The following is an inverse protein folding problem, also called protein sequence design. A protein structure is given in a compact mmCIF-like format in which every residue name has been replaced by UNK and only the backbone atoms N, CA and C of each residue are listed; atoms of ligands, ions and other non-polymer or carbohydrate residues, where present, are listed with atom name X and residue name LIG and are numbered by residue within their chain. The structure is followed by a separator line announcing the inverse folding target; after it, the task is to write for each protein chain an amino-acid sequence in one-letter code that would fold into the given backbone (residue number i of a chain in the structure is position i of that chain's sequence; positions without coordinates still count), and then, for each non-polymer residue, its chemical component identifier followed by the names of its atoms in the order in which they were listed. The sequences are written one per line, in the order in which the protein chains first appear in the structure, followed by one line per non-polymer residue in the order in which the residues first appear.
data_IF_878699449661
#
_entry.id   IF_878699449661
#
_cell.length_a   1.000
_cell.length_b   1.000
_cell.length_c   1.000
_cell.angle_alpha   90.00
_cell.angle_beta   90.00
_cell.angle_gamma   90.00
#
_symmetry.space_group_name_H-M   'P 1'
#
loop_
_entity.id
_entity.type
_entity.pdbx_description
1 polymer ?
#
# COMPACT_ATOMS: atom_id res chain seq x y z
N UNK A 1 46.26 -10.42 49.78
CA UNK A 1 46.65 -8.88 50.36
C UNK A 1 45.86 -8.11 50.18
N UNK A 2 45.15 -7.40 51.27
CA UNK A 2 45.16 -6.78 52.36
C UNK A 2 45.64 -5.33 51.68
N UNK A 3 45.49 -4.35 51.60
CA UNK A 3 45.38 -3.25 52.65
C UNK A 3 44.22 -2.41 52.83
N UNK A 4 44.12 -2.11 53.63
CA UNK A 4 43.22 -0.99 54.45
C UNK A 4 43.41 0.33 54.34
N UNK A 5 42.27 0.77 54.35
CA UNK A 5 42.14 2.41 55.27
C UNK A 5 41.55 3.50 54.51
N UNK A 6 40.47 3.67 55.20
CA UNK A 6 40.01 4.59 55.93
C UNK A 6 39.87 6.48 55.92
N UNK A 7 39.13 7.07 56.68
CA UNK A 7 38.42 8.38 56.58
C UNK A 7 37.73 9.12 55.40
N UNK A 8 36.47 9.30 55.93
CA UNK A 8 35.71 9.97 57.15
C UNK A 8 35.46 11.55 56.87
N UNK A 9 34.47 12.32 56.34
CA UNK A 9 33.75 13.11 56.70
C UNK A 9 32.03 13.12 56.67
N UNK A 10 31.34 13.85 57.48
CA UNK A 10 29.66 14.28 57.90
C UNK A 10 29.55 15.68 57.17
N UNK A 11 28.58 15.64 56.55
CA UNK A 11 28.01 16.81 55.92
C UNK A 11 26.52 16.94 55.66
N UNK A 12 25.41 17.01 56.48
CA UNK A 12 23.97 17.75 55.57
C UNK A 12 23.47 17.52 54.64
N UNK A 13 22.07 17.10 54.92
CA UNK A 13 21.43 17.78 53.94
C UNK A 13 20.94 19.47 53.86
N UNK A 14 20.63 19.64 52.69
CA UNK A 14 19.96 21.10 52.99
C UNK A 14 19.21 20.88 51.99
N UNK A 15 18.29 20.94 52.31
CA UNK A 15 16.33 21.50 51.30
C UNK A 15 16.48 22.76 50.23
N UNK A 16 16.42 22.52 49.19
CA UNK A 16 15.96 23.47 48.53
C UNK A 16 14.94 24.37 48.49
N UNK A 17 14.83 25.75 48.83
CA UNK A 17 13.41 26.50 49.35
C UNK A 17 13.01 27.49 47.70
N UNK A 18 11.62 27.37 47.92
CA UNK A 18 10.36 27.46 47.37
C UNK A 18 10.70 28.61 46.58
N UNK A 19 11.70 29.28 46.25
CA UNK A 19 12.04 30.78 45.91
C UNK A 19 12.34 30.74 44.72
N UNK A 20 13.17 30.14 44.40
CA UNK A 20 13.99 30.13 42.44
C UNK A 20 12.95 29.30 41.27
N UNK A 21 11.52 29.11 42.08
CA UNK A 21 10.57 28.39 40.72
C UNK A 21 9.80 29.39 40.58
N UNK A 22 10.05 30.69 40.50
CA UNK A 22 8.94 31.68 40.21
C UNK A 22 9.34 32.64 39.14
N UNK A 23 10.44 32.75 39.45
CA UNK A 23 11.35 33.53 38.08
C UNK A 23 11.57 32.95 36.32
N UNK A 24 11.23 31.77 36.49
CA UNK A 24 11.49 31.40 35.02
C UNK A 24 9.95 31.53 34.28
N UNK A 25 8.83 31.81 35.02
CA UNK A 25 7.61 31.95 34.20
C UNK A 25 7.27 33.48 33.49
N UNK A 26 8.23 34.43 33.77
CA UNK A 26 8.02 35.93 33.71
C UNK A 26 8.21 36.29 32.17
N UNK A 27 9.28 35.30 31.80
CA UNK A 27 10.42 36.01 30.36
C UNK A 27 9.72 35.17 28.82
N UNK A 28 8.66 34.20 28.98
CA UNK A 28 7.66 33.90 27.77
C UNK A 28 6.63 34.72 27.61
N UNK A 29 6.05 35.67 27.92
CA UNK A 29 5.11 36.67 27.21
C UNK A 29 4.75 37.86 26.51
N UNK A 30 6.53 37.73 26.20
CA UNK A 30 6.95 39.14 25.69
C UNK A 30 7.11 39.26 24.26
N UNK A 31 7.18 38.36 23.62
CA UNK A 31 6.89 38.28 21.79
C UNK A 31 5.97 38.12 21.15
N UNK A 32 4.56 38.75 20.72
CA UNK A 32 3.79 38.25 19.97
C UNK A 32 3.47 40.37 19.97
N UNK A 33 3.19 40.73 19.01
CA UNK A 33 3.14 42.30 18.44
C UNK A 33 3.27 43.14 18.40
N UNK A 34 4.05 43.79 17.17
CA UNK A 34 4.39 45.24 16.49
C UNK A 34 5.67 45.26 16.31
N UNK A 35 6.27 45.69 14.50
CA UNK A 35 5.63 46.67 14.23
C UNK A 35 4.90 46.46 12.51
N UNK A 36 4.40 47.18 11.93
CA UNK A 36 4.86 47.43 10.07
C UNK A 36 4.92 48.81 10.19
N UNK A 37 6.05 49.06 9.69
CA UNK A 37 5.91 49.85 8.58
C UNK A 37 6.89 50.19 7.58
N UNK A 38 7.01 51.11 6.59
CA UNK A 38 6.67 50.46 4.98
C UNK A 38 8.41 51.43 4.51
N UNK A 39 8.71 50.81 3.45
CA UNK A 39 9.49 52.10 2.25
C UNK A 39 9.61 50.95 1.29
N UNK A 40 9.30 51.94 0.25
CA UNK A 40 9.08 51.38 -1.44
C UNK A 40 10.76 51.93 -1.81
N UNK A 41 11.30 50.99 -2.99
CA UNK A 41 11.23 51.75 -4.32
C UNK A 41 12.47 50.71 -5.14
N UNK A 42 11.87 50.74 -6.28
CA UNK A 42 12.71 50.20 -7.76
C UNK A 42 12.97 49.13 -7.61
N UNK A 43 13.20 48.16 -8.56
CA UNK A 43 13.45 48.68 -9.98
C UNK A 43 12.74 47.94 -10.98
N UNK A 44 12.03 48.06 -11.96
CA UNK A 44 11.11 47.30 -13.18
C UNK A 44 12.33 46.80 -13.99
N UNK A 45 11.81 45.42 -14.60
CA UNK A 45 12.17 45.33 -15.88
C UNK A 45 10.86 44.57 -16.81
N UNK A 46 9.82 44.78 -17.74
CA UNK A 46 9.68 43.95 -18.71
C UNK A 46 10.84 43.26 -19.50
N UNK A 47 9.96 42.35 -20.31
CA UNK A 47 9.82 42.19 -21.58
C UNK A 47 9.57 40.44 -22.11
N UNK A 48 8.69 40.36 -22.76
CA UNK A 48 7.74 39.53 -23.70
C UNK A 48 8.91 37.95 -24.16
N UNK A 49 8.35 37.27 -24.80
CA UNK A 49 7.99 36.38 -26.23
C UNK A 49 8.96 35.32 -26.93
N UNK A 50 8.88 34.54 -26.51
CA UNK A 50 9.03 33.29 -28.02
C UNK A 50 9.96 33.19 -28.83
N UNK A 51 10.41 32.09 -29.04
CA UNK A 51 11.05 31.51 -30.38
C UNK A 51 12.19 31.02 -30.53
N UNK A 52 12.30 29.47 -31.19
CA UNK A 52 13.31 29.31 -31.85
C UNK A 52 14.43 28.83 -31.21
N UNK A 53 15.02 27.46 -30.95
CA UNK A 53 16.07 26.42 -32.45
C UNK A 53 16.71 27.45 -32.91
N UNK A 54 18.10 26.58 -32.62
CA UNK A 54 18.97 25.75 -33.27
C UNK A 54 20.01 25.29 -32.89
N UNK A 55 19.67 24.35 -34.15
CA UNK A 55 20.95 23.31 -33.73
C UNK A 55 21.90 24.16 -34.64
N UNK A 56 23.36 23.77 -34.26
CA UNK A 56 24.33 23.17 -34.63
C UNK A 56 25.57 22.53 -33.84
N UNK A 57 25.90 21.09 -34.46
CA UNK A 57 26.67 20.42 -35.52
C UNK A 57 28.33 20.25 -35.16
N UNK A 58 28.86 19.14 -35.85
CA UNK A 58 30.07 19.04 -35.57
C UNK A 58 31.24 18.18 -34.57
N UNK A 59 31.36 17.14 -34.63
CA UNK A 59 31.78 16.42 -35.60
C UNK A 59 32.77 15.25 -34.84
N UNK A 60 32.75 13.95 -35.75
CA UNK A 60 33.89 12.72 -35.89
C UNK A 60 35.33 13.15 -35.12
N UNK A 61 34.91 11.49 -34.48
CA UNK A 61 36.16 10.45 -34.84
C UNK A 61 35.95 9.37 -34.37
N UNK A 62 36.70 8.57 -35.00
CA UNK A 62 36.95 6.86 -34.92
C UNK A 62 38.01 6.65 -33.89
N UNK A 63 37.98 5.14 -33.87
CA UNK A 63 39.12 3.78 -33.91
C UNK A 63 39.45 3.61 -32.10
N UNK A 64 39.86 2.59 -32.09
CA UNK A 64 40.00 1.21 -32.37
C UNK A 64 40.13 0.22 -30.99
N UNK A 65 39.68 -1.02 -31.07
CA UNK A 65 40.43 -2.49 -30.99
C UNK A 65 40.44 -2.66 -29.62
N UNK A 66 40.46 -4.18 -29.37
CA UNK A 66 41.41 -5.13 -28.43
C UNK A 66 41.62 -5.35 -27.11
N UNK A 67 41.29 -6.42 -26.49
CA UNK A 67 42.35 -7.07 -26.18
C UNK A 67 41.61 -8.18 -25.45
N UNK A 68 41.53 -9.22 -26.01
CA UNK A 68 41.50 -10.76 -25.30
C UNK A 68 43.14 -11.01 -24.37
N UNK A 69 42.88 -11.38 -23.13
CA UNK A 69 44.05 -12.74 -23.19
C UNK A 69 43.42 -13.54 -22.05
N UNK A 70 43.99 -15.03 -21.97
CA UNK A 70 43.36 -15.99 -21.55
C UNK A 70 44.30 -16.21 -20.20
N UNK A 71 43.79 -17.19 -19.50
CA UNK A 71 44.84 -17.76 -18.15
C UNK A 71 44.33 -18.60 -17.69
N UNK A 72 44.53 -20.52 -18.14
CA UNK A 72 44.10 -21.65 -17.34
C UNK A 72 45.62 -21.83 -15.75
N UNK A 73 44.61 -22.40 -15.07
CA UNK A 73 45.57 -23.70 -14.33
C UNK A 73 44.58 -24.01 -13.11
N UNK A 74 43.76 -24.88 -12.96
CA UNK A 74 44.55 -26.42 -12.44
C UNK A 74 44.12 -26.42 -11.04
N UNK A 75 43.40 -27.92 -10.71
CA UNK A 75 43.22 -28.05 -9.55
C UNK A 75 44.45 -29.31 -8.93
N UNK A 76 44.75 -29.45 -7.58
CA UNK A 76 44.37 -31.00 -7.14
C UNK A 76 43.66 -31.14 -5.83
N UNK A 77 42.92 -32.49 -5.99
CA UNK A 77 42.16 -33.02 -4.86
C UNK A 77 44.00 -33.32 -3.97
N UNK A 78 43.71 -33.04 -2.71
CA UNK A 78 43.04 -34.42 -1.80
C UNK A 78 42.98 -34.22 -0.31
N UNK A 79 42.37 -35.03 0.78
CA UNK A 79 42.34 -35.67 2.30
C UNK A 79 42.26 -34.22 3.21
N UNK A 80 41.79 -34.56 3.63
CA UNK A 80 41.16 -35.66 4.99
C UNK A 80 41.18 -34.23 6.30
N UNK A 81 40.14 -34.56 7.07
CA UNK A 81 40.12 -34.59 8.86
C UNK A 81 39.47 -33.43 9.57
N UNK A 82 38.74 -33.86 10.16
CA UNK A 82 38.01 -33.79 11.50
C UNK A 82 37.58 -32.15 11.95
N UNK A 83 36.12 -32.51 12.30
CA UNK A 83 35.49 -32.35 13.13
C UNK A 83 35.21 -30.63 13.48
N UNK A 84 34.52 -29.68 13.85
CA UNK A 84 34.07 -28.86 14.77
C UNK A 84 32.18 -28.94 14.28
N UNK A 85 31.90 -29.27 15.41
CA UNK A 85 30.15 -29.04 15.49
C UNK A 85 29.39 -27.93 15.31
N UNK A 86 28.31 -28.07 13.94
CA UNK A 86 27.55 -26.98 13.46
C UNK A 86 26.53 -27.69 14.49
N UNK A 87 26.39 -26.03 14.93
CA UNK A 87 25.20 -25.94 15.60
C UNK A 87 23.71 -25.64 14.89
N UNK A 88 22.86 -26.34 14.76
CA UNK A 88 21.51 -25.97 13.73
C UNK A 88 20.80 -24.68 13.58
N UNK A 89 20.67 -24.36 12.40
CA UNK A 89 19.70 -23.21 12.35
C UNK A 89 18.59 -23.55 12.63
N UNK A 90 17.98 -24.85 13.08
CA UNK A 90 16.13 -25.13 13.58
C UNK A 90 16.06 -24.08 14.97
N UNK A 91 16.99 -24.11 15.57
CA UNK A 91 17.57 -23.24 17.54
C UNK A 91 17.11 -21.67 16.72
N UNK A 92 17.31 -21.39 16.02
CA UNK A 92 17.26 -19.61 15.67
C UNK A 92 15.63 -19.36 15.22
N UNK A 93 14.90 -20.25 14.63
CA UNK A 93 13.35 -20.45 14.14
C UNK A 93 12.57 -20.10 15.16
N UNK A 94 13.07 -21.43 15.91
CA UNK A 94 11.52 -21.88 17.54
C UNK A 94 11.64 -20.86 18.27
N UNK A 95 12.75 -19.62 18.19
CA UNK A 95 13.12 -18.59 19.29
C UNK A 95 12.41 -17.27 18.92
N UNK A 96 11.84 -17.38 17.61
CA UNK A 96 11.49 -16.07 17.11
C UNK A 96 9.91 -16.01 16.82
N UNK A 97 9.49 -17.75 17.08
CA UNK A 97 8.08 -17.97 16.75
C UNK A 97 7.69 -17.76 18.22
N UNK A 98 8.22 -18.05 19.28
CA UNK A 98 7.94 -18.05 20.74
C UNK A 98 7.69 -16.33 20.81
N UNK A 99 9.02 -15.66 20.78
CA UNK A 99 9.03 -14.69 21.06
C UNK A 99 7.40 -13.25 20.23
N UNK A 100 7.09 -13.82 19.23
CA UNK A 100 5.65 -12.81 18.30
C UNK A 100 4.36 -13.75 19.45
N UNK A 101 4.31 -14.66 19.71
CA UNK A 101 3.02 -15.77 20.41
C UNK A 101 3.06 -14.80 21.65
N UNK A 102 4.16 -14.90 22.34
CA UNK A 102 4.47 -14.40 23.88
C UNK A 102 4.11 -12.35 23.66
N UNK A 103 4.62 -11.75 23.14
CA UNK A 103 4.46 -10.72 22.31
C UNK A 103 2.57 -10.09 22.34
N UNK A 104 1.75 -10.90 21.71
CA UNK A 104 0.28 -11.44 21.27
C UNK A 104 -0.22 -11.04 22.83
N UNK A 105 0.35 -12.82 23.38
CA UNK A 105 -0.60 -12.65 24.58
C UNK A 105 0.14 -11.84 25.64
N UNK A 106 0.90 -10.99 25.86
CA UNK A 106 1.44 -9.75 27.00
C UNK A 106 0.85 -8.84 26.75
N UNK A 107 -0.10 -8.41 25.01
CA UNK A 107 -0.58 -7.23 24.65
C UNK A 107 -1.90 -7.79 24.84
N UNK A 108 -2.69 -9.11 24.58
CA UNK A 108 -3.95 -9.17 24.99
C UNK A 108 -3.95 -9.49 26.70
N UNK A 109 -2.47 -9.83 27.24
CA UNK A 109 -2.60 -9.81 28.94
C UNK A 109 -2.75 -8.57 29.70
N UNK A 110 -2.27 -7.31 29.09
CA UNK A 110 -2.11 -6.26 29.22
C UNK A 110 -3.51 -5.75 28.43
N UNK A 111 -4.05 -5.74 27.78
CA UNK A 111 -5.85 -5.52 27.62
C UNK A 111 -6.73 -5.73 28.49
N UNK A 112 -6.10 -7.33 28.72
CA UNK A 112 -7.57 -8.20 29.82
C UNK A 112 -6.69 -7.39 31.32
N UNK A 113 -5.45 -6.87 31.96
CA UNK A 113 -5.52 -6.20 32.61
C UNK A 113 -6.07 -4.56 32.76
N UNK A 114 -6.47 -4.20 32.11
CA UNK A 114 -6.72 -2.81 31.47
C UNK A 114 -8.19 -2.81 31.75
N UNK A 115 -9.11 -3.70 31.14
CA UNK A 115 -10.46 -4.19 31.42
C UNK A 115 -10.66 -4.75 32.83
N UNK A 116 -9.79 -5.68 33.44
CA UNK A 116 -10.37 -5.63 34.63
C UNK A 116 -9.76 -4.84 36.10
N UNK A 117 -9.00 -4.01 35.78
CA UNK A 117 -8.66 -2.98 36.40
C UNK A 117 -9.94 -2.07 36.07
N UNK A 118 -10.51 -1.86 35.47
CA UNK A 118 -11.68 -0.87 35.02
C UNK A 118 -12.73 -1.52 35.94
N UNK A 119 -12.94 -3.03 35.62
CA UNK A 119 -14.21 -3.85 36.06
C UNK A 119 -13.89 -3.21 37.98
N UNK A 120 -12.49 -3.94 38.44
CA UNK A 120 -12.58 -3.84 40.11
C UNK A 120 -12.45 -2.81 40.78
N UNK A 121 -12.28 -1.47 39.74
CA UNK A 121 -12.17 0.25 39.90
C UNK A 121 -13.91 0.45 40.38
N UNK A 122 -14.48 0.36 38.97
CA UNK A 122 -16.51 -0.06 39.40
C UNK A 122 -16.77 -0.54 40.20
N UNK A 123 -16.48 -1.88 40.49
CA UNK A 123 -16.96 -2.27 41.73
C UNK A 123 -16.87 -1.49 42.83
N UNK A 124 -14.68 -1.61 43.14
CA UNK A 124 -14.65 -0.34 44.51
C UNK A 124 -15.08 0.68 44.73
N UNK A 125 -15.60 1.89 43.14
CA UNK A 125 -16.37 2.97 43.34
C UNK A 125 -18.34 2.66 44.17
N UNK A 126 -18.70 1.64 43.33
CA UNK A 126 -20.28 1.02 43.38
C UNK A 126 -20.16 1.05 45.51
N UNK A 127 -19.35 -0.19 45.47
CA UNK A 127 -18.74 -0.72 47.59
C UNK A 127 -18.70 0.64 48.05
N UNK A 128 -18.19 1.97 47.58
CA UNK A 128 -17.54 3.16 48.22
C UNK A 128 -18.75 3.79 48.22
N UNK A 129 -19.89 4.01 46.95
CA UNK A 129 -20.71 4.43 47.40
C UNK A 129 -21.86 4.17 48.19
N UNK A 130 -21.90 2.80 48.30
CA UNK A 130 -23.57 1.90 49.05
C UNK A 130 -22.55 2.34 51.01
N UNK A 131 -21.12 1.89 50.81
CA UNK A 131 -21.11 2.25 52.38
C UNK A 131 -20.79 3.86 52.65
N UNK A 132 -20.69 5.09 51.86
CA UNK A 132 -21.07 6.12 52.43
C UNK A 132 -22.59 6.55 52.60
N UNK A 133 -23.56 5.86 51.87
CA UNK A 133 -25.18 5.43 52.12
C UNK A 133 -25.14 4.64 53.34
N UNK A 134 -24.29 3.85 54.03
CA UNK A 134 -24.47 3.08 55.42
C UNK A 134 -24.14 4.34 56.37
N UNK A 135 -22.76 4.68 56.39
CA UNK A 135 -22.26 5.67 57.21
C UNK A 135 -23.00 6.95 57.03
N UNK A 136 -24.09 7.39 56.46
CA UNK A 136 -24.94 8.86 56.59
C UNK A 136 -26.06 8.22 57.16
N UNK A 137 -26.24 7.42 57.52
CA UNK A 137 -27.23 6.72 58.96
C UNK A 137 -27.05 7.21 60.03
N UNK A 138 -25.27 7.10 60.70
CA UNK A 138 -24.83 6.90 62.15
C UNK A 138 -23.82 7.96 61.95
N UNK A 139 -24.71 8.91 62.78
CA UNK A 139 -23.42 10.41 62.85
C UNK A 139 -23.89 10.91 63.91
N UNK A 140 -23.92 10.46 65.45
CA UNK A 140 -23.91 11.35 66.37
C UNK A 140 -22.21 12.08 66.68
N UNK A 141 -21.94 13.34 66.52
CA UNK A 141 -20.95 13.36 67.67
C UNK A 141 -19.43 13.02 67.62
N UNK A 142 -18.41 13.17 66.33
CA UNK A 142 -17.15 13.17 65.75
C UNK A 142 -16.31 14.77 66.19
N UNK A 143 -15.49 14.28 67.02
CA UNK A 143 -14.16 15.39 67.52
C UNK A 143 -13.52 16.13 66.07
N UNK A 144 -12.88 17.18 65.88
CA UNK A 144 -12.30 18.37 65.29
C UNK A 144 -11.12 17.32 64.80
N UNK A 145 -10.39 16.35 64.97
CA UNK A 145 -9.09 15.60 64.41
C UNK A 145 -9.41 15.09 63.36
N UNK A 146 -10.93 14.26 63.64
CA UNK A 146 -11.42 13.20 62.84
C UNK A 146 -11.49 13.92 61.77
N UNK A 147 -12.49 14.83 61.84
CA UNK A 147 -12.69 15.83 60.47
C UNK A 147 -11.33 16.38 59.46
N UNK A 148 -9.84 16.56 60.22
CA UNK A 148 -9.12 16.86 59.34
C UNK A 148 -8.31 15.64 58.42
N UNK A 149 -8.29 14.71 59.32
CA UNK A 149 -7.70 13.18 58.69
C UNK A 149 -8.42 13.05 57.51
N UNK A 150 -10.53 13.47 57.38
CA UNK A 150 -11.06 12.68 56.83
C UNK A 150 -11.28 13.96 55.32
N UNK A 151 -10.90 15.10 55.95
CA UNK A 151 -10.79 16.13 54.56
C UNK A 151 -9.27 15.55 53.82
N UNK A 152 -8.35 14.98 54.42
CA UNK A 152 -6.87 14.63 53.18
C UNK A 152 -7.64 13.43 52.83
N UNK A 153 -7.82 12.65 53.83
CA UNK A 153 -8.54 10.84 52.45
C UNK A 153 -9.35 11.61 51.19
N UNK A 154 -10.04 12.57 51.54
CA UNK A 154 -11.05 12.79 50.79
C UNK A 154 -10.64 13.49 49.35
N UNK A 155 -9.84 14.50 49.62
CA UNK A 155 -8.84 15.17 48.78
C UNK A 155 -8.35 14.05 47.61
N UNK A 156 -7.28 13.55 48.49
CA UNK A 156 -6.57 12.10 47.69
C UNK A 156 -7.14 11.24 47.23
N UNK A 157 -8.76 11.01 47.54
CA UNK A 157 -9.83 10.29 46.50
C UNK A 157 -10.60 11.32 45.36
N UNK A 158 -10.48 12.31 45.35
CA UNK A 158 -10.79 13.41 44.60
C UNK A 158 -9.48 13.80 43.61
N UNK A 159 -8.87 13.72 43.65
CA UNK A 159 -7.11 13.83 43.03
C UNK A 159 -7.49 12.38 41.96
N UNK A 160 -7.22 10.93 42.73
CA UNK A 160 -7.36 9.82 42.11
C UNK A 160 -8.69 10.13 40.61
N UNK A 161 -9.31 10.10 41.65
CA UNK A 161 -10.88 10.47 40.53
C UNK A 161 -10.52 11.13 39.25
N UNK A 162 -9.73 12.62 39.51
CA UNK A 162 -9.88 13.66 38.23
C UNK A 162 -8.50 12.51 37.73
N UNK A 163 -7.24 12.24 38.16
CA UNK A 163 -6.15 11.38 37.35
C UNK A 163 -7.13 10.68 36.17
N UNK A 164 -7.94 9.33 36.63
CA UNK A 164 -8.68 8.95 35.77
C UNK A 164 -9.55 9.27 34.79
N UNK A 165 -10.28 10.32 35.22
CA UNK A 165 -10.59 10.66 34.23
C UNK A 165 -10.25 11.43 32.94
N UNK A 166 -9.54 12.20 33.82
CA UNK A 166 -8.17 12.90 32.02
C UNK A 166 -7.40 11.76 31.80
N UNK A 167 -7.36 10.39 32.19
CA UNK A 167 -6.96 9.17 31.03
C UNK A 167 -7.81 8.69 30.48
N UNK A 168 -9.02 8.61 30.90
CA UNK A 168 -10.31 7.69 30.01
C UNK A 168 -10.58 8.93 28.95
N UNK A 169 -10.59 10.43 29.49
CA UNK A 169 -10.42 11.47 28.20
C UNK A 169 -9.66 11.43 27.35
N UNK A 170 -8.47 10.61 27.63
CA UNK A 170 -7.32 10.89 26.40
C UNK A 170 -7.87 9.66 25.76
N UNK A 171 -8.01 8.20 26.68
CA UNK A 171 -8.05 7.26 25.26
C UNK A 171 -9.09 7.14 24.50
N UNK A 172 -9.81 8.13 25.02
CA UNK A 172 -11.62 8.73 24.62
C UNK A 172 -11.18 9.42 23.21
N UNK A 173 -9.96 10.03 23.28
CA UNK A 173 -9.45 11.45 22.01
C UNK A 173 -9.11 10.42 21.58
N UNK A 174 -7.95 9.44 21.80
CA UNK A 174 -7.41 8.75 20.72
C UNK A 174 -7.93 8.09 20.03
N UNK A 175 -9.03 7.12 20.59
CA UNK A 175 -9.95 6.51 19.71
C UNK A 175 -10.78 7.25 19.06
N UNK A 176 -11.43 8.61 19.01
CA UNK A 176 -11.84 9.28 18.42
C UNK A 176 -10.62 9.62 17.34
N UNK A 177 -9.70 9.47 16.96
CA UNK A 177 -8.86 9.67 16.21
C UNK A 177 -8.17 8.88 15.38
N UNK A 178 -8.23 7.61 15.97
CA UNK A 178 -8.26 6.52 15.15
C UNK A 178 -9.49 6.18 13.92
N UNK A 179 -10.91 6.56 14.74
CA UNK A 179 -12.09 6.41 14.37
C UNK A 179 -12.58 7.16 13.14
N UNK A 180 -11.94 8.03 13.03
CA UNK A 180 -12.57 9.70 12.01
C UNK A 180 -12.30 9.67 11.34
N UNK A 181 -10.47 9.36 11.00
CA UNK A 181 -9.89 9.51 9.87
C UNK A 181 -9.24 8.19 9.05
N UNK A 182 -10.55 7.35 8.69
CA UNK A 182 -10.86 6.26 8.01
C UNK A 182 -11.40 5.48 7.34
N UNK A 183 -11.60 5.61 5.68
CA UNK A 183 -12.29 5.59 4.66
C UNK A 183 -12.45 4.17 4.74
N UNK A 184 -13.48 3.40 5.42
CA UNK A 184 -13.77 1.86 5.23
C UNK A 184 -14.84 1.27 3.97
N UNK A 185 -14.10 0.45 3.18
CA UNK A 185 -14.21 0.04 2.01
C UNK A 185 -14.76 -1.93 2.56
N UNK A 186 -15.64 -2.16 2.95
CA UNK A 186 -16.52 -3.40 2.84
C UNK A 186 -16.34 -4.44 1.83
N UNK A 187 -16.16 -5.53 1.67
CA UNK A 187 -15.62 -6.09 -0.04
C UNK A 187 -16.51 -7.45 0.64
N UNK A 188 -17.04 -8.00 -0.51
CA UNK A 188 -17.90 -9.12 -0.03
C UNK A 188 -16.63 -10.55 -0.87
N UNK A 189 -15.76 -10.98 0.45
CA UNK A 189 -15.05 -11.83 0.05
C UNK A 189 -15.63 -12.95 1.06
N UNK A 190 -15.41 -14.26 0.41
CA UNK A 190 -15.45 -15.29 0.91
C UNK A 190 -14.16 -15.72 1.70
N UNK A 191 -14.25 -16.84 2.60
CA UNK A 191 -13.35 -17.32 3.31
C UNK A 191 -13.09 -18.53 2.82
N UNK A 192 -11.83 -18.99 2.34
CA UNK A 192 -11.54 -20.13 1.03
C UNK A 192 -10.67 -20.71 2.26
N UNK A 193 -10.38 -21.77 2.41
CA UNK A 193 -9.49 -22.85 2.35
C UNK A 193 -8.08 -22.58 1.64
N UNK A 194 -6.71 -22.95 1.65
CA UNK A 194 -5.98 -23.21 0.77
C UNK A 194 -5.85 -23.95 -0.46
N UNK A 195 -6.80 -23.73 -1.15
CA UNK A 195 -6.99 -24.52 -2.25
C UNK A 195 -5.52 -25.18 -3.11
N UNK A 196 -4.67 -25.76 -3.10
CA UNK A 196 -3.87 -25.88 -4.03
C UNK A 196 -4.65 -26.91 -5.35
N UNK A 197 -4.46 -25.41 -6.47
CA UNK A 197 -4.81 -25.84 -7.87
C UNK A 197 -3.81 -26.49 -8.64
N UNK A 198 -3.62 -27.51 -8.59
CA UNK A 198 -2.54 -28.37 -9.89
C UNK A 198 -2.22 -27.35 -11.01
N UNK A 199 -1.22 -26.65 -11.19
CA UNK A 199 -1.12 -26.04 -12.04
C UNK A 199 0.17 -26.56 -13.01
N UNK A 200 0.37 -27.86 -12.15
CA UNK A 200 2.14 -28.20 -12.70
C UNK A 200 1.85 -28.73 -14.41
N UNK A 201 0.45 -28.88 -15.12
CA UNK A 201 0.84 -29.64 -16.25
C UNK A 201 0.75 -28.11 -17.12
N UNK A 202 0.24 -26.82 -16.10
CA UNK A 202 0.18 -25.54 -17.23
C UNK A 202 1.61 -24.89 -17.70
N UNK A 203 1.45 -24.24 -19.43
CA UNK A 203 2.54 -23.98 -19.15
C UNK A 203 2.89 -22.62 -18.30
N UNK A 204 4.33 -22.68 -17.91
CA UNK A 204 4.46 -21.97 -17.41
C UNK A 204 5.64 -20.05 -18.00
N UNK A 205 5.35 -19.22 -17.96
CA UNK A 205 5.99 -18.12 -18.68
C UNK A 205 6.52 -17.59 -17.11
N UNK A 206 7.85 -17.12 -17.16
CA UNK A 206 8.51 -16.53 -16.25
C UNK A 206 8.82 -14.74 -16.77
N UNK A 207 8.06 -14.22 -15.63
CA UNK A 207 8.00 -12.66 -15.73
C UNK A 207 9.16 -11.89 -15.22
N UNK A 208 9.96 -11.21 -16.09
CA UNK A 208 10.89 -10.08 -15.65
C UNK A 208 10.36 -9.48 -14.71
N UNK A 209 11.60 -8.62 -14.48
CA UNK A 209 11.47 -6.77 -13.52
C UNK A 209 10.48 -6.31 -14.47
N UNK A 210 9.61 -5.70 -13.63
CA UNK A 210 8.14 -4.76 -13.87
C UNK A 210 7.23 -5.40 -14.67
N UNK A 211 7.18 -7.01 -14.40
CA UNK A 211 5.94 -7.62 -15.00
C UNK A 211 5.65 -7.55 -16.70
N UNK A 212 7.20 -7.78 -16.96
CA UNK A 212 6.99 -7.75 -18.24
C UNK A 212 7.21 -9.00 -18.80
N UNK A 213 7.06 -9.70 -20.12
CA UNK A 213 7.73 -10.61 -20.65
C UNK A 213 8.38 -10.54 -21.85
N UNK A 214 9.14 -11.13 -22.23
CA UNK A 214 10.09 -11.01 -23.68
C UNK A 214 9.65 -11.57 -24.22
N UNK A 215 9.42 -10.98 -25.73
CA UNK A 215 8.50 -11.25 -26.90
C UNK A 215 9.39 -10.77 -28.32
N UNK A 216 9.13 -11.54 -29.14
CA UNK A 216 9.15 -10.99 -30.62
C UNK A 216 8.16 -10.61 -31.32
N UNK A 217 8.39 -9.39 -32.34
CA UNK A 217 7.33 -9.77 -33.14
C UNK A 217 7.97 -9.82 -34.37
N UNK A 218 7.75 -10.53 -35.83
CA UNK A 218 8.60 -10.51 -36.98
C UNK A 218 10.02 -10.58 -37.04
N UNK A 219 10.26 -11.89 -35.52
CA UNK A 219 11.81 -12.17 -35.17
C UNK A 219 12.47 -11.06 -33.92
N UNK A 220 11.73 -9.76 -34.22
CA UNK A 220 12.11 -8.69 -33.63
C UNK A 220 11.84 -8.05 -31.94
N UNK A 221 12.51 -8.34 -30.69
CA UNK A 221 12.38 -8.42 -29.95
C UNK A 221 11.64 -6.94 -28.86
N UNK A 222 10.73 -7.66 -28.21
CA UNK A 222 9.95 -6.55 -27.77
C UNK A 222 9.83 -6.99 -25.97
N UNK A 223 9.22 -6.43 -25.34
CA UNK A 223 8.53 -6.60 -23.87
C UNK A 223 7.54 -6.33 -24.15
N UNK A 224 6.49 -6.98 -23.56
CA UNK A 224 5.26 -7.24 -23.20
C UNK A 224 4.42 -7.10 -21.85
N UNK A 225 3.69 -6.17 -21.97
CA UNK A 225 3.17 -5.76 -20.73
C UNK A 225 1.68 -6.61 -20.13
N UNK A 226 1.26 -7.33 -19.32
CA UNK A 226 -0.23 -8.22 -19.34
C UNK A 226 -0.63 -7.41 -18.29
N UNK A 227 -1.80 -6.72 -18.96
CA UNK A 227 -2.60 -5.62 -17.79
C UNK A 227 -4.14 -6.09 -17.70
N UNK A 228 -4.47 -7.09 -16.81
CA UNK A 228 -6.09 -6.67 -16.19
C UNK A 228 -6.72 -5.74 -16.29
N UNK A 229 -6.31 -4.25 -16.62
CA UNK A 229 -6.47 -3.09 -16.40
C UNK A 229 -7.56 -2.60 -17.84
N UNK A 230 -6.55 -3.63 -18.86
CA UNK A 230 -6.70 -3.21 -19.91
C UNK A 230 -7.94 -4.02 -20.72
N UNK A 231 -8.48 -3.06 -21.39
CA UNK A 231 -9.88 -4.12 -22.22
C UNK A 231 -9.01 -3.83 -23.70
N UNK A 232 -8.40 -3.53 -24.43
CA UNK A 232 -7.93 -3.55 -25.21
C UNK A 232 -6.35 -3.48 -25.22
N UNK A 233 -5.67 -4.46 -26.47
CA UNK A 233 -4.04 -4.59 -26.63
C UNK A 233 -3.64 -3.17 -27.59
N UNK A 234 -2.68 -3.13 -26.86
CA UNK A 234 -2.12 -1.78 -27.26
C UNK A 234 -0.55 -1.43 -27.48
N UNK A 235 -0.28 -0.49 -28.20
CA UNK A 235 1.27 -0.32 -28.88
C UNK A 235 1.70 1.14 -29.17
N UNK A 236 2.92 2.11 -28.95
CA UNK A 236 3.19 3.17 -28.94
C UNK A 236 3.45 3.26 -30.57
N UNK A 237 3.13 4.30 -31.18
CA UNK A 237 3.69 4.23 -32.54
C UNK A 237 5.35 4.25 -33.03
N UNK A 238 6.07 4.94 -31.66
CA UNK A 238 7.72 4.46 -31.56
C UNK A 238 8.16 2.93 -32.33
N UNK A 239 7.26 2.11 -31.44
CA UNK A 239 7.38 0.79 -31.14
C UNK A 239 6.67 0.20 -32.54
N UNK A 240 5.85 0.31 -32.65
CA UNK A 240 5.34 -0.16 -34.15
C UNK A 240 5.90 -0.17 -35.61
N UNK A 241 6.93 1.54 -35.13
CA UNK A 241 8.02 1.62 -36.03
C UNK A 241 9.14 0.73 -36.27
N UNK A 242 9.54 0.84 -35.29
CA UNK A 242 10.80 -0.21 -34.86
C UNK A 242 10.60 -1.49 -34.92
N UNK A 243 8.95 -2.31 -34.79
CA UNK A 243 8.92 -3.82 -35.27
C UNK A 243 8.69 -3.41 -36.59
N UNK A 244 8.53 -2.86 -37.25
CA UNK A 244 8.23 -2.71 -38.90
C UNK A 244 6.89 -3.51 -39.11
N UNK A 245 5.88 -2.91 -37.64
CA UNK A 245 4.20 -2.90 -38.21
C UNK A 245 3.53 -1.71 -38.71
N UNK A 246 4.06 -0.85 -38.81
CA UNK A 246 3.73 0.20 -39.15
C UNK A 246 4.69 1.48 -39.97
N UNK A 247 4.40 2.12 -41.04
CA UNK A 247 5.02 2.83 -41.84
C UNK A 247 5.17 4.52 -41.23
N UNK A 248 3.83 5.06 -40.92
CA UNK A 248 3.46 6.23 -40.52
C UNK A 248 2.77 6.85 -41.51
N UNK A 249 1.90 6.13 -42.14
CA UNK A 249 1.31 6.20 -43.59
C UNK A 249 0.36 5.83 -43.65
N UNK A 250 -0.23 5.00 -42.45
CA UNK A 250 -1.71 4.14 -42.11
C UNK A 250 -2.53 5.18 -41.87
N UNK A 251 -4.13 4.85 -42.12
CA UNK A 251 -5.13 5.43 -42.62
C UNK A 251 -5.43 5.48 -40.34
N UNK A 252 -5.76 6.45 -39.84
CA UNK A 252 -6.15 6.77 -38.25
C UNK A 252 -7.24 6.81 -38.75
N UNK A 253 -8.04 6.18 -36.99
CA UNK A 253 -9.33 6.04 -36.70
C UNK A 253 -9.97 6.49 -35.30
N UNK A 254 -10.68 7.53 -34.94
CA UNK A 254 -10.54 7.95 -33.86
C UNK A 254 -11.62 6.80 -32.80
N UNK A 255 -10.55 7.07 -31.83
CA UNK A 255 -11.06 6.08 -30.90
C UNK A 255 -11.14 6.32 -29.48
N UNK A 256 -12.54 6.48 -28.77
CA UNK A 256 -12.59 6.99 -27.64
C UNK A 256 -12.04 5.34 -26.47
N UNK A 257 -11.44 6.44 -25.49
CA UNK A 257 -10.66 5.42 -24.15
C UNK A 257 -10.66 5.99 -23.31
N UNK A 258 -11.11 5.20 -22.29
CA UNK A 258 -10.96 5.25 -20.51
C UNK A 258 -9.88 5.20 -20.15
N UNK A 259 -9.12 6.11 -19.90
CA UNK A 259 -7.94 5.72 -19.27
C UNK A 259 -7.85 6.05 -18.00
N UNK A 260 -6.34 6.13 -16.95
CA UNK A 260 -6.25 6.70 -16.09
C UNK A 260 -6.18 8.53 -16.22
N UNK A 261 -6.02 9.02 -17.19
CA UNK A 261 -5.81 10.41 -17.48
C UNK A 261 -7.04 11.17 -17.54
N UNK A 262 -8.22 9.55 -17.81
CA UNK A 262 -9.72 10.00 -18.30
C UNK A 262 -10.44 9.98 -19.40
N UNK A 263 -11.43 10.02 -20.01
CA UNK A 263 -12.15 10.16 -21.14
C UNK A 263 -11.13 10.89 -21.93
N UNK A 264 -10.33 9.88 -23.24
CA UNK A 264 -9.29 10.56 -24.10
C UNK A 264 -10.07 10.19 -25.49
N UNK A 265 -10.24 10.85 -26.57
CA UNK A 265 -10.20 10.47 -28.05
C UNK A 265 -8.78 10.75 -28.67
N UNK A 266 -8.57 9.38 -29.25
CA UNK A 266 -7.23 9.51 -30.13
C UNK A 266 -7.27 8.82 -31.30
N UNK A 267 -6.29 9.70 -32.41
CA UNK A 267 -6.16 9.01 -33.50
C UNK A 267 -5.23 7.60 -33.28
N UNK A 268 -5.85 6.72 -33.75
CA UNK A 268 -5.47 5.49 -33.34
C UNK A 268 -5.41 4.54 -34.77
N UNK A 269 -4.13 3.70 -35.30
CA UNK A 269 -3.80 2.78 -36.10
C UNK A 269 -4.25 1.66 -35.62
N UNK A 270 -5.03 0.90 -36.68
CA UNK A 270 -5.90 -0.36 -35.89
C UNK A 270 -5.16 -1.69 -36.86
N UNK A 271 -4.30 -2.40 -35.72
CA UNK A 271 -3.85 -3.25 -36.76
C UNK A 271 -4.93 -4.61 -36.42
N UNK A 272 -5.30 -5.69 -37.04
CA UNK A 272 -6.21 -6.49 -36.91
C UNK A 272 -5.93 -8.17 -36.25
N UNK A 273 -4.44 -7.60 -36.57
CA UNK A 273 -3.33 -9.50 -36.34
C UNK A 273 -2.22 -8.63 -36.32
N UNK A 274 -1.74 -8.77 -35.00
CA UNK A 274 -0.50 -8.93 -34.38
C UNK A 274 0.31 -10.13 -33.88
N UNK A 275 1.37 -10.70 -34.57
CA UNK A 275 1.63 -11.88 -34.37
C UNK A 275 2.75 -11.76 -33.10
N UNK A 276 2.49 -11.87 -31.95
CA UNK A 276 3.48 -12.02 -30.81
C UNK A 276 4.22 -13.71 -30.37
N UNK A 277 5.01 -13.67 -30.56
CA UNK A 277 6.08 -15.02 -29.93
C UNK A 277 6.87 -14.73 -28.41
N UNK A 278 6.12 -15.00 -27.39
CA UNK A 278 6.52 -14.65 -26.17
C UNK A 278 7.71 -15.85 -25.46
N UNK A 279 8.20 -15.30 -24.82
CA UNK A 279 9.26 -16.52 -24.40
C UNK A 279 8.19 -17.83 -23.66
N UNK A 280 9.30 -18.92 -23.78
CA UNK A 280 8.59 -20.30 -24.09
C UNK A 280 8.14 -20.92 -25.03
N UNK A 281 7.89 -19.61 -26.20
CA UNK A 281 7.11 -20.38 -27.51
C UNK A 281 5.78 -19.99 -28.17
N UNK A 282 5.24 -19.05 -26.52
CA UNK A 282 3.57 -18.89 -26.37
C UNK A 282 3.39 -18.11 -27.68
N UNK A 283 2.66 -18.74 -28.71
CA UNK A 283 2.28 -17.63 -30.00
C UNK A 283 1.06 -17.13 -29.21
N UNK A 284 0.64 -16.10 -29.51
CA UNK A 284 -0.54 -15.11 -29.40
C UNK A 284 -0.43 -14.15 -30.46
N UNK A 285 -2.14 -14.54 -31.51
CA UNK A 285 -2.18 -13.45 -32.35
C UNK A 285 -3.53 -12.62 -31.69
N UNK A 286 -3.19 -11.63 -31.88
CA UNK A 286 -3.97 -10.12 -31.09
C UNK A 286 -4.38 -9.08 -32.25
N UNK A 287 -5.39 -8.02 -31.82
CA UNK A 287 -5.80 -6.58 -32.59
C UNK A 287 -5.15 -6.29 -31.60
N UNK A 288 -4.22 -5.04 -32.28
CA UNK A 288 -3.33 -4.06 -31.51
C UNK A 288 -3.93 -2.83 -32.14
N UNK A 289 -4.30 -1.48 -31.13
CA UNK A 289 -4.40 -0.25 -31.23
C UNK A 289 -3.14 0.38 -31.06
N UNK A 290 -2.55 1.07 -32.09
CA UNK A 290 -1.38 2.13 -31.88
C UNK A 290 -1.47 3.44 -31.76
N UNK A 291 -1.43 3.75 -30.48
CA UNK A 291 -1.35 4.76 -30.49
C UNK A 291 -0.59 5.80 -30.91
N UNK A 292 -0.61 7.21 -30.43
CA UNK A 292 -0.08 8.15 -31.57
C UNK A 292 1.21 8.70 -29.80
N UNK A 293 2.53 8.89 -31.12
CA UNK A 293 3.43 9.36 -29.83
C UNK A 293 3.37 10.23 -28.96
N UNK A 294 2.45 11.26 -28.99
CA UNK A 294 2.43 12.28 -28.00
C UNK A 294 2.16 11.03 -26.76
N UNK A 295 1.80 9.74 -26.50
CA UNK A 295 1.08 9.19 -25.40
C UNK A 295 2.41 8.25 -24.79
N UNK A 296 3.69 8.66 -25.52
CA UNK A 296 4.97 7.86 -25.01
C UNK A 296 5.06 8.11 -24.23
N UNK A 297 4.84 9.16 -23.59
CA UNK A 297 5.53 9.95 -21.91
C UNK A 297 4.90 9.20 -20.74
N UNK A 298 3.48 8.56 -21.13
CA UNK A 298 2.48 8.47 -20.72
C UNK A 298 2.19 6.96 -20.56
N UNK A 299 2.40 6.14 -21.65
CA UNK A 299 1.88 4.28 -21.73
C UNK A 299 3.88 4.07 -21.87
N UNK A 300 4.61 4.15 -21.86
CA UNK A 300 6.01 4.02 -22.34
C UNK A 300 6.04 3.70 -23.46
N UNK A 301 7.84 3.41 -24.65
CA UNK A 301 7.96 3.37 -25.73
C UNK A 301 8.38 1.41 -25.88
N UNK A 302 8.41 0.92 -24.60
CA UNK A 302 9.40 -0.41 -25.17
C UNK A 302 8.43 -1.50 -25.11
N UNK A 303 7.34 -1.27 -24.58
CA UNK A 303 5.92 -2.33 -24.56
C UNK A 303 5.12 -2.70 -25.43
N UNK A 304 4.49 -3.90 -25.76
CA UNK A 304 3.10 -3.78 -25.97
C UNK A 304 1.82 -4.27 -24.75
N UNK A 305 0.88 -3.60 -24.47
CA UNK A 305 0.17 -4.13 -23.42
C UNK A 305 -0.90 -4.88 -24.34
N UNK A 306 -1.09 -6.29 -23.67
CA UNK A 306 -1.86 -7.24 -23.71
C UNK A 306 -3.27 -6.86 -22.83
N UNK A 307 -4.24 -7.00 -23.45
CA UNK A 307 -5.54 -7.28 -23.33
C UNK A 307 -6.44 -8.19 -22.10
N UNK A 308 -6.88 -7.71 -21.49
CA UNK A 308 -7.34 -8.81 -20.21
C UNK A 308 -8.22 -9.81 -21.52
N UNK A 309 -8.89 -9.38 -22.43
CA UNK A 309 -9.79 -10.42 -22.75
C UNK A 309 -8.64 -11.61 -23.93
N UNK A 310 -7.57 -11.34 -23.95
CA UNK A 310 -6.53 -12.63 -24.19
C UNK A 310 -5.97 -13.40 -23.16
N UNK A 311 -5.99 -13.14 -21.65
CA UNK A 311 -5.70 -12.93 -20.65
C UNK A 311 -6.35 -14.27 -20.42
N UNK A 312 -7.75 -14.07 -20.36
CA UNK A 312 -8.90 -14.63 -20.40
C UNK A 312 -9.13 -16.03 -21.53
N UNK A 313 -8.53 -15.47 -22.32
CA UNK A 313 -9.01 -16.98 -23.54
C UNK A 313 -7.53 -17.75 -23.20
N UNK A 314 -6.71 -17.54 -22.83
CA UNK A 314 -5.41 -18.79 -22.63
C UNK A 314 -5.81 -19.55 -21.14
N UNK A 315 -7.07 -19.14 -20.43
CA UNK A 315 -7.48 -19.69 -19.46
C UNK A 315 -5.95 -19.47 -18.20
N UNK A 316 -5.46 -18.12 -18.07
CA UNK A 316 -4.52 -17.69 -17.36
C UNK A 316 -4.80 -17.67 -16.12
N UNK A 317 -3.50 -18.21 -14.93
CA UNK A 317 -4.00 -17.99 -13.52
C UNK A 317 -2.39 -17.50 -13.29
N UNK A 318 -2.24 -15.98 -12.58
CA UNK A 318 -1.32 -15.13 -11.87
C UNK A 318 -1.06 -15.74 -10.80
N UNK A 319 0.17 -15.92 -10.37
CA UNK A 319 1.01 -15.61 -9.03
C UNK A 319 1.68 -14.54 -7.81
N UNK A 320 1.08 -13.90 -7.25
CA UNK A 320 2.49 -12.90 -6.59
C UNK A 320 3.11 -13.12 -5.54
N UNK A 321 4.09 -13.31 -5.57
CA UNK A 321 4.89 -13.21 -4.51
C UNK A 321 5.47 -11.86 -3.64
N UNK A 322 5.92 -12.27 -2.41
CA UNK A 322 6.21 -11.35 -1.25
C UNK A 322 7.83 -10.66 -1.86
N UNK A 323 8.65 -11.79 -2.66
CA UNK A 323 9.62 -11.17 -3.06
C UNK A 323 9.88 -10.24 -4.03
N UNK A 324 8.52 -9.52 -5.31
CA UNK A 324 8.45 -9.23 -6.23
C UNK A 324 8.40 -9.88 -7.33
N UNK A 325 8.13 -11.17 -7.19
CA UNK A 325 8.55 -12.21 -8.28
C UNK A 325 6.72 -12.28 -8.39
N UNK A 326 6.55 -12.49 -10.17
CA UNK A 326 5.17 -13.46 -10.55
C UNK A 326 5.98 -14.24 -11.07
N UNK A 327 4.03 -15.46 -11.17
CA UNK A 327 4.44 -16.42 -12.12
C UNK A 327 3.11 -16.72 -13.13
N UNK A 328 3.11 -16.71 -14.14
CA UNK A 328 2.21 -16.51 -15.39
C UNK A 328 1.95 -18.21 -15.56
N UNK A 329 0.55 -18.78 -15.40
CA UNK A 329 0.84 -20.04 -16.15
C UNK A 329 -0.61 -19.66 -16.69
N UNK A 330 -0.35 -20.28 -18.44
CA UNK A 330 -1.27 -21.13 -19.07
C UNK A 330 -2.24 -21.84 -19.28
N UNK A 331 -3.16 -22.77 -19.03
CA UNK A 331 -3.94 -23.69 -19.05
C UNK A 331 -3.84 -24.21 -20.50
N UNK A 332 -4.60 -23.34 -21.97
CA UNK A 332 -5.00 -23.47 -22.98
C UNK A 332 -3.85 -22.27 -23.68
N UNK A 333 -2.49 -22.35 -23.45
CA UNK A 333 -1.86 -21.11 -24.62
C UNK A 333 -1.89 -21.14 -26.23
N UNK A 334 -2.94 -22.70 -26.59
CA UNK A 334 -3.16 -22.96 -28.03
C UNK A 334 -4.05 -21.58 -28.31
N UNK A 335 -5.01 -21.66 -27.57
CA UNK A 335 -6.10 -20.70 -27.92
C UNK A 335 -5.39 -19.72 -28.44
N UNK A 336 -4.38 -19.08 -27.48
CA UNK A 336 -3.65 -17.59 -27.98
C UNK A 336 -3.42 -17.28 -29.47
N UNK A 337 -3.20 -18.33 -30.53
CA UNK A 337 -2.84 -18.31 -32.13
C UNK A 337 -4.41 -18.41 -32.55
N UNK A 338 -5.22 -18.34 -32.04
CA UNK A 338 -6.71 -18.10 -32.68
C UNK A 338 -6.89 -16.54 -33.25
N UNK A 339 -7.21 -16.26 -34.34
CA UNK A 339 -7.94 -14.91 -33.95
C UNK A 339 -8.72 -14.23 -33.22
N UNK A 340 -8.42 -13.54 -32.11
CA UNK A 340 -9.53 -13.04 -31.43
C UNK A 340 -11.14 -12.75 -32.11
N UNK A 341 -12.35 -13.79 -31.48
CA UNK A 341 -13.33 -13.90 -32.09
C UNK A 341 -13.48 -11.82 -31.88
N UNK A 342 -14.16 -11.44 -33.20
CA UNK A 342 -14.27 -9.98 -32.89
C UNK A 342 -15.87 -9.90 -32.32
N UNK A 343 -16.02 -9.49 -31.03
CA UNK A 343 -16.71 -8.78 -30.22
C UNK A 343 -16.50 -9.02 -29.14
N UNK A 344 -15.19 -9.52 -28.76
CA UNK A 344 -15.38 -9.32 -27.38
C UNK A 344 -14.29 -8.34 -26.79
N UNK A 345 -15.03 -7.18 -26.60
CA UNK A 345 -14.68 -6.01 -25.52
C UNK A 345 -13.89 -6.76 -24.18
N UNK A 346 -12.87 -6.93 -24.02
CA UNK A 346 -12.16 -7.55 -22.79
C UNK A 346 -12.71 -6.54 -21.55
N UNK A 347 -13.57 -7.27 -20.99
CA UNK A 347 -14.12 -6.65 -19.65
C UNK A 347 -12.92 -6.61 -18.65
N UNK A 348 -12.26 -5.21 -18.43
CA UNK A 348 -11.66 -5.40 -17.03
C UNK A 348 -11.92 -5.92 -15.95
N UNK A 349 -11.24 -6.27 -14.85
CA UNK A 349 -11.54 -7.04 -13.79
C UNK A 349 -11.82 -5.91 -12.52
N UNK A 350 -13.06 -6.09 -12.44
CA UNK A 350 -13.19 -4.92 -11.10
C UNK A 350 -14.24 -5.44 -9.68
N UNK A 351 -14.42 -5.25 -8.66
CA UNK A 351 -15.12 -5.53 -7.86
C UNK A 351 -16.29 -4.38 -7.39
N UNK A 352 -17.07 -4.40 -6.41
CA UNK A 352 -17.87 -3.86 -5.74
C UNK A 352 -16.94 -3.36 -4.06
N UNK A 353 -17.11 -2.76 -4.03
CA UNK A 353 -16.72 -2.13 -2.16
C UNK A 353 -17.90 -1.42 -1.78
N UNK A 354 -18.19 -1.64 -0.37
CA UNK A 354 -19.53 -1.11 0.22
C UNK A 354 -18.97 0.11 1.30
N UNK A 355 -19.23 1.00 1.35
CA UNK A 355 -18.67 2.07 2.47
C UNK A 355 -20.37 1.94 3.35
N UNK A 356 -19.78 2.68 4.84
CA UNK A 356 -21.11 2.74 5.54
C UNK A 356 -21.19 4.75 5.18
N UNK A 357 -22.81 4.65 5.05
CA UNK A 357 -23.09 5.92 4.10
C UNK A 357 -23.02 6.15 2.76
N UNK A 358 -23.12 5.47 2.04
CA UNK A 358 -23.33 5.71 0.42
C UNK A 358 -23.95 4.18 0.00
N UNK A 359 -24.90 4.33 -0.13
CA UNK A 359 -25.97 3.53 -0.82
C UNK A 359 -25.45 2.55 -2.25
N UNK A 360 -25.10 3.11 -3.09
CA UNK A 360 -24.18 2.90 -4.05
C UNK A 360 -22.54 1.85 -3.70
N UNK A 361 -22.91 0.85 -4.46
CA UNK A 361 -20.95 0.16 -4.02
C UNK A 361 -19.92 1.11 -5.13
N UNK A 362 -18.90 0.92 -4.82
CA UNK A 362 -17.61 1.96 -5.19
C UNK A 362 -17.01 0.69 -6.07
N UNK A 363 -17.02 0.76 -7.45
CA UNK A 363 -16.08 -0.18 -8.30
C UNK A 363 -14.55 0.63 -7.61
N UNK A 364 -13.78 -0.68 -7.55
CA UNK A 364 -12.61 -1.03 -7.88
C UNK A 364 -12.08 -1.94 -8.81
N UNK A 365 -11.18 -1.47 -9.59
CA UNK A 365 -10.18 -1.79 -10.83
C UNK A 365 -8.94 -2.90 -10.25
N UNK A 366 -9.37 -4.19 -11.02
CA UNK A 366 -7.91 -5.19 -10.93
C UNK A 366 -7.28 -4.82 -11.76
N UNK A 367 -5.64 -3.70 -11.29
CA UNK A 367 -5.04 -3.81 -12.73
C UNK A 367 -3.39 -4.48 -12.37
N UNK A 368 -2.92 -5.06 -13.10
CA UNK A 368 -1.72 -5.72 -12.98
C UNK A 368 -1.33 -4.68 -14.32
N UNK A 369 -1.39 -3.87 -14.98
CA UNK A 369 -0.49 -3.10 -15.61
C UNK A 369 0.08 -2.14 -14.82
N UNK A 370 -0.68 -1.46 -13.14
CA UNK A 370 -0.42 -0.43 -12.45
C UNK A 370 0.97 -1.14 -11.34
N UNK A 371 2.26 0.01 -11.27
CA UNK A 371 2.64 0.00 -10.44
C UNK A 371 2.43 0.92 -9.20
N UNK A 372 1.30 0.49 -8.25
CA UNK A 372 1.14 1.61 -7.15
C UNK A 372 0.32 -0.07 -6.24
N UNK A 373 -0.22 0.61 -5.00
CA UNK A 373 -0.10 -0.04 -3.84
C UNK A 373 -2.16 -0.51 -4.02
N UNK A 374 -2.66 1.22 -3.88
CA UNK A 374 -3.57 0.98 -3.82
C UNK A 374 -3.79 3.08 -4.43
N UNK A 375 -5.51 2.98 -5.03
CA UNK A 375 -5.45 4.32 -5.87
C UNK A 375 -7.11 5.12 -5.65
N UNK A 376 -7.65 6.48 -5.43
CA UNK A 376 -8.81 6.65 -5.26
C UNK A 376 -8.96 7.86 -6.72
N UNK A 377 -9.94 7.91 -7.44
CA UNK A 377 -9.49 8.65 -8.26
C UNK A 377 -10.68 9.72 -8.46
N UNK A 378 -10.60 10.40 -8.68
CA UNK A 378 -11.51 11.93 -8.53
C UNK A 378 -12.54 12.28 -8.33
N UNK A 379 -13.42 10.94 -9.81
CA UNK A 379 -14.88 10.37 -9.67
C UNK A 379 -15.26 9.80 -8.13
N UNK A 380 -13.67 8.80 -7.54
CA UNK A 380 -14.44 8.13 -6.66
C UNK A 380 -14.48 8.88 -5.11
N UNK A 381 -13.31 9.74 -5.43
CA UNK A 381 -12.98 11.00 -4.41
C UNK A 381 -14.65 12.21 -4.59
N UNK A 382 -15.04 12.78 -5.12
CA UNK A 382 -16.07 13.00 -5.49
C UNK A 382 -17.37 12.53 -5.39
N UNK A 383 -17.55 11.23 -5.19
CA UNK A 383 -18.60 10.59 -4.64
C UNK A 383 -18.11 10.00 -3.33
N UNK A 384 -17.67 9.82 -2.81
CA UNK A 384 -17.68 9.87 -1.46
C UNK A 384 -17.44 11.04 -0.73
N UNK A 385 -17.14 12.18 -1.20
CA UNK A 385 -17.59 13.52 -0.79
C UNK A 385 -18.62 14.23 -0.91
N UNK A 386 -19.53 13.79 -1.73
CA UNK A 386 -21.02 13.73 -2.22
C UNK A 386 -21.89 13.92 -1.15
N UNK A 387 -21.51 11.89 -0.52
CA UNK A 387 -22.46 11.56 0.74
C UNK A 387 -21.75 11.24 2.01
N UNK A 388 -20.52 11.67 1.99
CA UNK A 388 -19.89 12.03 3.71
C UNK A 388 -19.95 13.16 3.97
N UNK A 389 -19.60 13.54 5.20
CA UNK A 389 -20.13 14.82 5.60
C UNK A 389 -18.41 15.48 4.61
N UNK A 390 -18.75 16.53 4.33
CA UNK A 390 -17.36 17.45 3.53
C UNK A 390 -16.39 18.03 4.43
N UNK A 391 -16.34 17.83 5.80
CA UNK A 391 -15.63 18.58 6.72
C UNK A 391 -14.52 17.43 7.01
N UNK A 392 -15.16 15.93 6.88
CA UNK A 392 -14.31 14.70 6.78
C UNK A 392 -13.51 14.39 5.50
N UNK A 393 -12.42 15.21 5.43
CA UNK A 393 -11.70 14.67 3.72
C UNK A 393 -11.01 13.61 4.07
N UNK A 394 -11.64 12.59 2.92
CA UNK A 394 -11.04 11.29 2.72
C UNK A 394 -9.58 11.03 3.39
N UNK A 395 -9.53 10.06 4.08
CA UNK A 395 -8.41 10.40 4.89
C UNK A 395 -7.12 9.67 3.85
N UNK A 396 -5.93 9.77 4.25
CA UNK A 396 -5.03 9.12 3.15
C UNK A 396 -5.05 7.66 4.06
N UNK A 397 -6.03 7.31 4.28
CA UNK A 397 -5.59 5.70 5.05
C UNK A 397 -7.08 5.23 4.72
N UNK A 398 -7.07 3.95 3.95
CA UNK A 398 -7.98 2.78 3.40
C UNK A 398 -8.14 2.00 4.39
N UNK A 399 -9.12 1.26 4.77
CA UNK A 399 -9.69 -0.02 5.97
C UNK A 399 -10.38 -0.73 4.85
N UNK A 400 -9.87 -1.61 4.12
CA UNK A 400 -10.45 -2.86 3.44
C UNK A 400 -10.51 -4.03 4.69
N UNK A 401 -12.22 -4.42 4.71
CA UNK A 401 -12.74 -4.95 5.36
C UNK A 401 -13.15 -6.44 4.31
N UNK A 402 -12.56 -7.55 5.03
CA UNK A 402 -12.96 -8.96 3.81
C UNK A 402 -13.18 -9.75 5.39
N UNK A 403 -15.12 -9.63 5.55
CA UNK A 403 -15.84 -10.29 5.80
C UNK A 403 -15.41 -9.86 7.68
N UNK A 404 -15.42 -10.61 8.50
CA UNK A 404 -14.83 -10.25 9.78
C UNK A 404 -13.61 -10.08 9.87
N UNK A 405 -12.75 -10.42 8.79
CA UNK A 405 -10.92 -10.38 8.92
C UNK A 405 -10.64 -8.42 8.17
N UNK A 406 -10.09 -7.55 9.39
CA UNK A 406 -9.62 -5.96 8.47
C UNK A 406 -8.20 -6.31 8.63
N UNK A 407 -7.99 -5.72 7.73
CA UNK A 407 -6.68 -4.90 7.11
C UNK A 407 -6.98 -3.77 6.46
N UNK A 408 -5.57 -3.28 7.37
CA UNK A 408 -5.43 -1.45 7.29
C UNK A 408 -4.48 -0.94 6.29
N UNK A 409 -4.97 -0.47 5.05
CA UNK A 409 -3.68 0.33 4.19
C UNK A 409 -3.77 1.37 4.72
N UNK A 410 -2.64 2.15 5.10
CA UNK A 410 -1.88 2.91 5.33
C UNK A 410 -1.68 4.09 4.54
N UNK A 411 -1.33 4.20 3.12
CA UNK A 411 -1.39 5.43 2.50
C UNK A 411 -2.59 5.08 1.36
N UNK A 412 -3.13 5.84 0.50
CA UNK A 412 -3.69 5.90 -0.06
C UNK A 412 -2.80 6.79 -1.17
N UNK A 413 -2.75 6.36 -2.60
CA UNK A 413 -2.72 7.77 -3.35
C UNK A 413 -3.76 7.92 -4.40
N UNK A 414 -3.88 9.39 -4.77
CA UNK A 414 -5.06 10.53 -5.38
C UNK A 414 -4.68 10.62 -6.84
N UNK A 415 -5.73 10.43 -7.16
CA UNK A 415 -5.78 11.28 -9.01
C UNK A 415 -6.80 12.14 -8.51
N UNK A 416 -6.13 13.39 -9.29
CA UNK A 416 -7.32 14.80 -9.83
C UNK A 416 -7.88 13.57 -11.30
N UNK A 417 -7.72 12.60 -11.65
CA UNK A 417 -8.28 12.35 -12.85
C UNK A 417 -9.76 11.75 -12.84
N UNK A 418 -10.42 11.72 -13.70
CA UNK A 418 -11.72 11.24 -13.23
C UNK A 418 -11.67 10.25 -14.35
N UNK A 419 -12.36 8.58 -13.71
CA UNK A 419 -12.20 7.80 -14.46
C UNK A 419 -13.67 7.20 -14.67
N UNK A 420 -13.86 6.05 -14.82
CA UNK A 420 -14.83 5.06 -15.06
C UNK A 420 -14.90 4.45 -14.00
N UNK A 421 -13.98 3.75 -12.55
CA UNK A 421 -14.04 3.76 -11.35
C UNK A 421 -13.52 4.37 -10.73
N UNK A 422 -13.96 4.24 -8.95
CA UNK A 422 -14.09 4.87 -8.05
C UNK A 422 -12.14 4.55 -7.40
N UNK A 423 -11.78 3.37 -7.31
CA UNK A 423 -10.40 3.13 -7.01
C UNK A 423 -9.81 2.28 -7.75
N UNK A 424 -8.48 1.94 -7.62
CA UNK A 424 -7.77 1.02 -8.58
C UNK A 424 -6.91 0.24 -7.27
N UNK A 425 -6.23 -1.02 -7.97
CA UNK A 425 -5.38 -1.75 -7.12
C UNK A 425 -4.45 -2.18 -7.86
N UNK A 426 -3.12 -2.09 -7.47
CA UNK A 426 -2.26 -2.54 -8.16
C UNK A 426 -1.31 -3.63 -7.65
N UNK A 427 -0.06 -4.15 -8.27
CA UNK A 427 0.98 -4.93 -8.37
C UNK A 427 1.81 -4.79 -6.55
N UNK A 428 2.07 -3.83 -6.11
CA UNK A 428 2.33 -3.83 -5.00
C UNK A 428 1.36 -4.23 -3.67
N UNK A 429 0.36 -3.84 -4.11
CA UNK A 429 -0.96 -5.23 -2.83
C UNK A 429 -0.96 -6.35 -3.48
N UNK A 430 -0.63 -6.53 -4.60
CA UNK A 430 -0.92 -7.88 -4.60
C UNK A 430 0.46 -8.86 -4.19
N UNK A 431 1.60 -7.97 -4.32
CA UNK A 431 2.59 -8.49 -3.77
C UNK A 431 2.45 -8.59 -2.45
N UNK A 432 2.21 -7.58 -1.46
CA UNK A 432 2.05 -7.39 -0.43
C UNK A 432 1.39 -8.41 0.26
N UNK A 433 -0.07 -9.24 -0.16
CA UNK A 433 -1.15 -9.63 0.11
C UNK A 433 -0.79 -11.30 -0.72
N UNK A 434 -0.03 -11.47 -1.25
CA UNK A 434 -0.02 -12.78 -1.92
C UNK A 434 -0.95 -13.24 -2.85
N UNK A 435 -1.55 -12.28 -3.73
CA UNK A 435 -2.85 -12.09 -4.86
C UNK A 435 -2.50 -13.43 -5.68
N UNK A 436 -3.54 -14.09 -6.17
CA UNK A 436 -3.43 -15.14 -7.40
C UNK A 436 -4.46 -14.66 -7.91
N UNK A 437 -4.97 -14.35 -9.24
CA UNK A 437 -5.49 -14.09 -10.06
C UNK A 437 -6.09 -15.30 -10.78
N UNK A 438 -7.39 -15.51 -10.96
CA UNK A 438 -7.78 -16.89 -11.43
C UNK A 438 -8.31 -16.31 -13.10
N UNK A 439 -8.56 -16.08 -13.86
CA UNK A 439 -8.80 -15.92 -15.33
C UNK A 439 -9.81 -16.43 -15.71
N UNK A 440 -9.94 -17.39 -15.05
CA UNK A 440 -11.14 -18.42 -15.85
C UNK A 440 -12.72 -17.97 -15.28
N UNK A 441 -12.07 -18.44 -13.58
CA UNK A 441 -12.89 -17.84 -12.40
C UNK A 441 -13.49 -16.81 -12.18
N UNK A 442 -12.42 -15.99 -12.81
CA UNK A 442 -12.85 -14.32 -12.70
C UNK A 442 -12.83 -13.72 -11.00
N UNK A 443 -11.16 -14.48 -10.62
CA UNK A 443 -11.37 -14.21 -9.00
C UNK A 443 -10.32 -14.15 -8.52
N UNK A 444 -9.73 -13.54 -7.56
CA UNK A 444 -8.62 -12.93 -7.32
C UNK A 444 -8.44 -13.08 -5.59
N UNK A 445 -8.01 -14.21 -4.92
CA UNK A 445 -7.85 -14.84 -3.94
C UNK A 445 -6.37 -13.77 -3.06
N UNK A 446 -6.86 -13.76 -2.04
CA UNK A 446 -5.50 -12.65 -0.88
C UNK A 446 -4.96 -13.16 0.07
N UNK A 447 -3.81 -13.41 0.24
CA UNK A 447 -3.37 -14.58 1.79
C UNK A 447 -3.13 -12.86 2.71
N UNK A 448 -4.33 -12.65 3.66
CA UNK A 448 -4.26 -11.99 4.46
C UNK A 448 -4.03 -12.69 5.96
N UNK A 449 -3.43 -12.28 6.47
CA UNK A 449 -2.71 -12.78 8.09
C UNK A 449 -3.04 -14.25 8.04
N UNK A 450 -2.38 -14.96 7.03
CA UNK A 450 -2.60 -16.58 7.21
C UNK A 450 -3.54 -16.87 6.99
N UNK A 451 -4.83 -16.17 6.61
CA UNK A 451 -6.12 -16.58 6.30
C UNK A 451 -5.90 -16.29 4.61
N UNK A 452 -7.16 -17.17 3.54
CA UNK A 452 -7.44 -16.72 2.34
C UNK A 452 -8.64 -16.02 2.03
N UNK A 453 -8.59 -15.17 1.53
CA UNK A 453 -10.13 -14.90 1.16
C UNK A 453 -10.08 -14.55 -0.63
N UNK A 454 -11.56 -15.39 -1.06
CA UNK A 454 -11.47 -15.21 -2.13
C UNK A 454 -12.93 -13.96 -2.45
N UNK A 455 -12.16 -12.93 -3.97
CA UNK A 455 -12.99 -11.99 -4.30
C UNK A 455 -13.74 -12.36 -5.87
N UNK A 456 -15.24 -12.72 -6.02
CA UNK A 456 -15.67 -12.71 -7.58
C UNK A 456 -15.49 -11.40 -8.02
N UNK A 457 -14.81 -11.14 -9.33
CA UNK A 457 -14.81 -10.26 -10.19
C UNK A 457 -15.77 -10.04 -10.73
N UNK A 458 -16.30 -8.73 -10.97
CA UNK A 458 -17.41 -8.55 -12.07
C UNK A 458 -16.47 -8.47 -13.77
N UNK A 459 -16.78 -9.17 -14.63
CA UNK A 459 -16.28 -9.23 -15.95
C UNK A 459 -17.38 -8.54 -17.05
N UNK A 460 -18.46 -7.62 -16.41
CA UNK A 460 -19.35 -7.31 -16.89
C UNK A 460 -19.40 -5.78 -17.26
#
# INVERSE_FOLDING_TARGET
MKRKDTEGCEGNRCAKTEDENKEMKKNNKKRKCETMEENEYNKKRKVDGFAMVTEHREEMKQHAEDSQNKRKRQDPEDHGIQNKKRKTTEDLEKNKSGNCKEQKKRKMECCKRVVDCIKKWKRQLTQCCENNTKKRKRQGTEDQESLAKKRKKERKKRWRLKCCERIVHRLRKRVKKDGEDVLRLKLEAERVRKEKRSVSSYCCIHMKEGYMVEATVLGKPCLVLLDSGASISVMILSLGQKLGLVTGHEETVKQRLSTWLGSLELDVIKLEEVVLVLEGGVVVNTPVAVFPQAMENIFGSEFIVLSMSRLQEAEMHQEFYQNGSCRLYLRHPERLKQRCETGCRGNTFKFAAQTLGIEDPLMVLVDTGADMEFYITKTGLDKVRSRTNPWILPPKRVRLQFGNSIDTLQTIEFSNKSASFHFAMGRQLFHQWKAVIDYVDSSITFTINKKHFRLLLSSR
#
